data_IF_786255992538
#
_entry.id   IF_786255992538
#
_cell.length_a   1.000
_cell.length_b   1.000
_cell.length_c   1.000
_cell.angle_alpha   90.00
_cell.angle_beta   90.00
_cell.angle_gamma   90.00
#
_symmetry.space_group_name_H-M   'P 1'
#
loop_
_entity.id
_entity.type
_entity.pdbx_description
1 polymer ?
#
# COMPACT_ATOMS: atom_id res chain seq x y z
N UNK A 1 -1.55 6.04 16.77
CA UNK A 1 -3.35 5.74 17.67
C UNK A 1 -4.08 5.00 16.90
N UNK A 2 -3.69 4.98 15.01
CA UNK A 2 -4.44 4.17 14.45
C UNK A 2 -4.18 2.39 15.00
N UNK A 3 -2.81 2.17 14.49
CA UNK A 3 -2.50 0.70 14.70
C UNK A 3 -2.43 0.68 15.90
N UNK A 4 -2.65 0.92 17.37
CA UNK A 4 -2.99 0.50 18.69
C UNK A 4 -4.15 0.19 18.86
N UNK A 5 -5.39 1.12 18.24
CA UNK A 5 -6.54 0.49 18.07
C UNK A 5 -7.15 -0.75 17.32
N UNK A 6 -6.33 -1.07 16.13
CA UNK A 6 -6.72 -2.21 15.36
C UNK A 6 -6.16 -3.54 16.21
N UNK A 7 -4.72 -3.72 16.80
CA UNK A 7 -4.31 -4.24 17.63
C UNK A 7 -5.53 -4.46 18.97
N UNK A 8 -5.79 -3.68 19.26
CA UNK A 8 -6.96 -3.87 20.36
C UNK A 8 -7.66 -4.46 19.98
N UNK A 9 -8.44 -3.64 19.07
CA UNK A 9 -9.81 -4.24 18.13
C UNK A 9 -9.00 -5.64 17.78
N UNK A 10 -8.52 -6.33 17.18
CA UNK A 10 -8.05 -7.77 16.70
C UNK A 10 -7.69 -8.82 17.77
N UNK A 11 -7.46 -8.19 19.17
CA UNK A 11 -7.02 -9.26 19.92
C UNK A 11 -8.28 -9.28 21.32
N UNK A 12 -8.93 -8.57 21.13
CA UNK A 12 -10.05 -8.74 21.76
C UNK A 12 -11.35 -9.69 21.62
N UNK A 13 -11.03 -10.90 22.94
CA UNK A 13 -11.63 -12.07 22.92
C UNK A 13 -13.08 -12.27 22.47
N UNK A 14 -13.86 -11.11 23.18
CA UNK A 14 -14.88 -10.72 22.35
C UNK A 14 -15.45 -9.83 22.36
N UNK A 15 -16.72 -8.83 21.22
CA UNK A 15 -17.22 -7.78 21.15
C UNK A 15 -15.80 -7.09 20.58
N UNK A 16 -15.28 -7.38 19.53
CA UNK A 16 -14.79 -6.44 18.69
C UNK A 16 -14.99 -4.88 18.43
N UNK A 17 -16.55 -5.15 18.49
CA UNK A 17 -17.64 -4.09 17.90
C UNK A 17 -17.28 -2.28 19.06
N UNK A 18 -17.12 -3.14 20.34
CA UNK A 18 -16.48 -1.97 21.19
C UNK A 18 -15.51 -1.25 21.42
N UNK A 19 -14.37 -1.57 20.43
CA UNK A 19 -13.39 -0.94 20.22
C UNK A 19 -13.23 0.25 19.02
N UNK A 20 -13.29 1.09 18.68
CA UNK A 20 -13.92 1.77 17.78
C UNK A 20 -12.02 1.87 16.94
N UNK A 21 -12.28 2.13 15.52
CA UNK A 21 -11.07 2.15 14.86
C UNK A 21 -10.64 3.76 14.84
N UNK A 22 -9.35 4.44 15.26
CA UNK A 22 -9.19 5.75 15.39
C UNK A 22 -8.23 5.93 14.24
N UNK A 23 -8.38 5.21 13.31
CA UNK A 23 -7.50 5.40 11.54
C UNK A 23 -8.14 6.88 10.80
N UNK A 24 -7.41 7.82 10.60
CA UNK A 24 -7.82 8.39 9.69
C UNK A 24 -7.10 8.59 8.25
N UNK A 25 -7.59 8.35 7.23
CA UNK A 25 -7.50 8.50 6.13
C UNK A 25 -6.25 9.76 5.52
N UNK A 26 -4.70 9.89 5.36
CA UNK A 26 -4.17 11.02 4.86
C UNK A 26 -4.28 11.47 3.78
N UNK A 27 -4.20 12.59 3.54
CA UNK A 27 -4.11 13.41 2.43
C UNK A 27 -2.49 13.80 1.92
N UNK A 28 -1.81 12.90 0.89
CA UNK A 28 -0.97 12.79 0.73
C UNK A 28 -0.11 13.75 -0.89
N UNK A 29 0.34 14.46 -1.14
CA UNK A 29 0.94 15.35 -2.16
C UNK A 29 2.30 15.18 -2.19
N UNK A 30 2.94 14.63 -3.54
CA UNK A 30 3.98 13.81 -4.03
C UNK A 30 4.85 14.86 -5.07
N UNK A 31 5.50 15.31 -5.23
CA UNK A 31 6.19 17.20 -6.08
C UNK A 31 7.45 17.09 -6.61
N UNK A 32 7.92 17.23 -7.53
CA UNK A 32 9.37 17.57 -7.77
C UNK A 32 9.52 18.84 -7.25
N UNK A 33 8.88 20.15 -6.97
CA UNK A 33 9.14 21.22 -6.33
C UNK A 33 8.88 21.36 -5.20
N UNK A 34 10.03 22.31 -4.55
CA UNK A 34 10.04 22.51 -3.06
C UNK A 34 8.84 23.16 -2.72
N UNK A 35 7.80 23.10 -1.72
CA UNK A 35 6.94 24.04 -1.45
C UNK A 35 5.25 24.33 -2.29
N UNK A 36 5.37 23.61 -3.22
CA UNK A 36 3.61 23.53 -4.47
C UNK A 36 3.16 22.76 -3.94
N UNK A 37 2.21 22.67 -3.84
CA UNK A 37 0.73 22.15 -3.69
C UNK A 37 0.54 21.12 -5.12
N UNK A 38 0.02 20.30 -4.74
CA UNK A 38 -0.43 19.65 -6.06
C UNK A 38 -2.08 19.80 -6.76
N UNK A 39 -2.63 20.51 -5.63
CA UNK A 39 -3.80 21.85 -6.18
C UNK A 39 -4.04 22.37 -5.33
N UNK A 40 -3.91 23.75 -6.02
CA UNK A 40 -3.86 24.82 -5.47
C UNK A 40 -5.79 24.96 -4.34
N UNK A 41 -5.44 25.51 -3.57
CA UNK A 41 -6.09 25.91 -1.96
C UNK A 41 -6.65 24.48 -1.78
N UNK A 42 -5.90 23.00 -1.78
CA UNK A 42 -6.44 22.16 -1.17
C UNK A 42 -5.21 21.66 -0.39
N UNK A 43 -6.08 21.26 0.95
CA UNK A 43 -4.99 20.79 2.43
C UNK A 43 -4.53 19.28 2.25
N UNK A 44 -3.07 19.29 2.17
CA UNK A 44 -3.09 17.86 2.67
C UNK A 44 -2.40 17.74 3.77
N UNK A 45 -2.34 16.66 4.49
CA UNK A 45 -1.43 16.30 5.74
C UNK A 45 0.05 16.16 5.86
N UNK A 46 0.32 15.49 4.25
CA UNK A 46 1.58 15.71 4.30
C UNK A 46 2.33 16.14 2.37
N UNK A 47 2.94 16.56 2.79
CA UNK A 47 3.84 16.93 1.17
C UNK A 47 5.11 16.42 0.98
N UNK A 48 5.61 15.22 0.23
CA UNK A 48 6.89 14.53 -0.41
C UNK A 48 6.76 14.83 -1.61
N UNK A 49 8.64 15.58 -0.81
CA UNK A 49 9.19 16.14 -2.41
C UNK A 49 10.48 14.78 -2.96
N UNK A 50 10.34 14.49 -3.83
CA UNK A 50 10.80 13.79 -4.87
C UNK A 50 11.80 14.10 -6.34
N UNK A 51 12.54 14.13 -6.40
CA UNK A 51 14.01 14.43 -7.09
C UNK A 51 13.98 13.63 -8.52
N UNK A 52 13.28 12.12 -8.38
CA UNK A 52 13.80 11.42 -9.87
C UNK A 52 12.55 9.95 -9.52
N UNK A 53 12.48 9.15 -10.03
CA UNK A 53 11.73 7.81 -10.76
C UNK A 53 12.19 6.47 -9.25
N UNK A 54 13.27 6.76 -8.62
CA UNK A 54 13.63 5.67 -7.98
C UNK A 54 13.20 6.23 -6.38
N UNK A 55 13.34 7.75 -6.13
CA UNK A 55 12.97 7.79 -4.90
C UNK A 55 11.37 8.29 -4.93
N UNK A 56 10.86 8.57 -5.96
CA UNK A 56 9.41 8.35 -6.28
C UNK A 56 8.99 6.62 -5.93
N UNK A 57 9.49 6.13 -6.48
CA UNK A 57 9.01 4.05 -6.39
C UNK A 57 9.34 4.32 -4.71
N UNK A 58 10.60 4.49 -4.11
CA UNK A 58 10.53 4.63 -2.62
C UNK A 58 9.71 4.90 -1.97
N UNK A 59 9.44 6.40 -1.73
CA UNK A 59 8.29 6.81 -1.12
C UNK A 59 6.80 6.25 -1.24
N UNK A 60 6.52 5.81 -2.67
CA UNK A 60 5.08 5.16 -2.40
C UNK A 60 5.24 3.69 -2.03
N UNK A 61 6.27 3.20 -1.93
CA UNK A 61 6.81 1.79 -1.15
C UNK A 61 6.70 2.35 0.66
N UNK A 62 7.17 3.00 0.87
CA UNK A 62 7.05 3.39 2.20
C UNK A 62 5.42 4.00 3.00
N UNK A 63 5.28 4.89 2.03
CA UNK A 63 3.35 5.17 2.44
C UNK A 63 3.08 3.36 2.31
N UNK A 64 3.06 2.61 1.54
CA UNK A 64 2.52 1.13 1.50
C UNK A 64 2.86 0.85 2.69
N UNK A 65 3.74 0.74 2.95
CA UNK A 65 4.68 -0.12 4.20
C UNK A 65 4.06 0.52 5.33
N UNK A 66 3.69 1.96 5.60
CA UNK A 66 3.13 2.65 6.91
C UNK A 66 1.38 1.77 7.04
N UNK A 67 0.87 1.77 5.73
CA UNK A 67 -0.75 1.61 5.66
C UNK A 67 -0.36 0.31 6.38
N UNK A 68 0.42 -1.03 5.78
CA UNK A 68 0.59 -2.18 6.29
C UNK A 68 0.75 -2.19 7.65
N UNK A 69 1.76 -1.34 7.88
CA UNK A 69 1.67 -1.50 9.59
C UNK A 69 0.86 -0.94 10.43
N UNK A 70 0.37 0.38 9.69
CA UNK A 70 -1.05 1.12 10.80
C UNK A 70 -2.02 -0.06 10.62
N UNK A 71 -2.88 -1.15 9.93
CA UNK A 71 -3.44 -2.43 10.04
C UNK A 71 -2.91 -3.25 10.31
N UNK A 72 -2.10 -3.52 11.08
CA UNK A 72 -1.42 -4.77 11.74
C UNK A 72 -0.74 -5.57 11.48
N UNK A 73 -0.36 -5.29 9.99
CA UNK A 73 0.86 -6.42 9.38
C UNK A 73 -0.09 -7.52 8.97
N UNK A 74 -1.24 -7.58 9.39
CA UNK A 74 -2.21 -9.22 8.62
C UNK A 74 -2.05 -10.05 9.84
N UNK A 75 -1.41 -9.56 11.31
CA UNK A 75 -1.25 -10.72 12.42
C UNK A 75 -2.43 -10.37 13.03
N UNK A 76 -3.72 -9.56 13.31
CA UNK A 76 -4.63 -9.13 13.63
C UNK A 76 -5.95 -9.14 12.86
N UNK A 77 -6.94 -9.95 13.09
CA UNK A 77 -8.41 -9.84 12.50
C UNK A 77 -9.28 -8.81 13.08
N UNK A 78 -9.16 -7.49 12.77
CA UNK A 78 -9.60 -6.85 12.88
C UNK A 78 -11.12 -6.15 12.65
N UNK A 79 -11.41 -7.22 12.05
CA UNK A 79 -12.85 -7.07 11.35
C UNK A 79 -14.13 -7.16 12.65
N UNK A 80 -14.98 -6.85 12.58
CA UNK A 80 -16.52 -7.03 13.24
C UNK A 80 -16.63 -8.67 13.20
N UNK A 81 -17.01 -9.59 14.09
CA UNK A 81 -17.06 -10.81 13.90
C UNK A 81 -18.75 -11.81 13.31
N UNK A 82 -19.46 -10.32 12.72
CA UNK A 82 -20.96 -10.72 12.19
C UNK A 82 -20.92 -10.91 10.50
N UNK A 83 -19.31 -10.54 10.23
CA UNK A 83 -19.08 -10.48 8.55
C UNK A 83 -19.12 -11.94 7.87
N UNK A 84 -18.71 -12.59 8.11
CA UNK A 84 -18.46 -13.75 7.28
C UNK A 84 -18.13 -13.94 6.02
N UNK A 85 -18.29 -12.86 4.83
CA UNK A 85 -18.26 -13.72 3.99
C UNK A 85 -18.02 -12.30 2.95
N UNK A 86 -17.25 -11.22 3.43
CA UNK A 86 -16.99 -9.36 2.60
C UNK A 86 -15.37 -9.54 2.79
N UNK A 87 -15.28 -8.76 1.79
CA UNK A 87 -13.65 -8.45 2.18
C UNK A 87 -13.56 -6.79 2.44
N UNK A 88 -12.64 -7.06 3.58
CA UNK A 88 -12.87 -5.67 4.36
C UNK A 88 -11.26 -4.70 3.60
N UNK A 89 -11.54 -3.33 3.47
CA UNK A 89 -10.62 -2.73 3.26
C UNK A 89 -10.85 -1.22 3.92
N UNK A 90 -9.11 -1.36 4.52
CA UNK A 90 -8.57 -0.39 5.16
C UNK A 90 -8.33 0.87 4.20
N UNK A 91 -8.75 2.25 3.78
CA UNK A 91 -8.39 3.48 3.71
C UNK A 91 -7.24 3.86 4.10
N UNK A 92 -5.86 3.94 3.71
CA UNK A 92 -4.58 4.72 4.54
C UNK A 92 -4.87 5.95 4.06
N UNK A 93 -4.16 6.09 2.76
CA UNK A 93 -3.71 7.60 2.19
C UNK A 93 -4.66 7.51 0.91
N UNK A 94 -4.89 8.80 0.39
CA UNK A 94 -5.33 9.47 -0.49
C UNK A 94 -4.30 9.94 -1.14
N UNK A 95 -3.59 9.53 -2.12
CA UNK A 95 -2.07 9.98 -2.78
C UNK A 95 -2.44 10.90 -4.54
N UNK A 96 -2.08 12.30 -4.21
CA UNK A 96 -2.09 13.03 -5.06
C UNK A 96 -0.75 13.18 -5.66
N UNK A 97 -0.42 13.19 -6.96
CA UNK A 97 1.22 13.53 -7.71
C UNK A 97 0.59 15.36 -8.03
N UNK A 98 1.65 16.47 -8.14
CA UNK A 98 2.18 17.05 -8.65
C UNK A 98 2.09 17.02 -9.75
N UNK A 99 1.89 18.16 -10.92
CA UNK A 99 2.41 18.03 -12.30
C UNK A 99 3.87 18.29 -12.53
N UNK A 100 4.23 18.93 -11.64
CA UNK A 100 5.91 19.05 -11.67
C UNK A 100 6.51 17.29 -11.68
N UNK A 101 6.10 16.35 -11.38
CA UNK A 101 6.27 14.92 -11.91
C UNK A 101 6.57 14.61 -13.11
N UNK A 102 5.68 14.96 -14.28
CA UNK A 102 5.59 14.61 -15.44
C UNK A 102 6.34 16.00 -15.98
N UNK A 103 6.89 17.49 -15.90
CA UNK A 103 7.20 18.64 -15.93
C UNK A 103 8.49 18.36 -15.64
N UNK A 104 8.86 18.23 -14.61
CA UNK A 104 10.51 18.56 -14.02
C UNK A 104 11.30 17.13 -14.27
N UNK A 105 10.42 15.72 -13.62
CA UNK A 105 11.43 14.94 -14.04
C UNK A 105 10.72 13.81 -14.90
N UNK A 106 9.78 13.88 -15.62
CA UNK A 106 9.44 13.35 -16.90
C UNK A 106 9.06 11.82 -16.81
N UNK A 107 8.33 12.29 -15.36
CA UNK A 107 7.52 10.63 -14.96
C UNK A 107 6.08 10.72 -15.54
N UNK A 108 6.04 10.36 -16.73
CA UNK A 108 4.71 10.04 -17.12
C UNK A 108 3.62 8.39 -16.97
N UNK A 109 4.31 7.86 -16.33
CA UNK A 109 3.97 6.80 -16.24
C UNK A 109 4.77 5.38 -15.05
N UNK A 110 4.60 4.57 -14.33
CA UNK A 110 5.25 3.46 -13.27
C UNK A 110 4.91 2.53 -13.43
N UNK A 111 6.17 2.04 -13.95
CA UNK A 111 5.37 0.21 -14.57
C UNK A 111 5.30 -0.64 -13.05
N UNK A 112 3.95 -1.30 -12.81
CA UNK A 112 4.09 -2.03 -12.07
C UNK A 112 4.79 -3.00 -11.42
N UNK A 113 5.36 -3.51 -12.02
CA UNK A 113 6.46 -4.57 -12.34
C UNK A 113 7.44 -4.13 -11.41
N UNK A 114 7.84 -2.51 -12.22
CA UNK A 114 8.89 -1.88 -11.94
C UNK A 114 8.94 -1.81 -10.42
N UNK A 115 7.66 -0.90 -10.08
CA UNK A 115 7.52 -0.72 -8.38
C UNK A 115 7.82 -2.28 -7.46
N UNK A 116 7.38 -3.78 -8.11
CA UNK A 116 7.30 -5.09 -7.40
C UNK A 116 8.83 -4.99 -7.40
N UNK A 117 9.68 -4.80 -8.15
CA UNK A 117 11.43 -4.87 -8.04
C UNK A 117 12.06 -3.84 -7.28
N UNK A 118 11.41 -2.77 -7.25
CA UNK A 118 11.92 -1.56 -6.10
C UNK A 118 11.55 -2.28 -4.65
N UNK A 119 10.42 -3.22 -4.55
CA UNK A 119 10.21 -3.46 -3.01
C UNK A 119 10.93 -4.19 -3.19
N UNK A 120 11.80 -5.44 -4.22
CA UNK A 120 12.47 -6.67 -3.55
C UNK A 120 13.94 -5.79 -3.18
N UNK A 121 14.39 -4.55 -3.92
CA UNK A 121 15.76 -4.08 -3.94
C UNK A 121 15.68 -3.02 -2.57
N UNK A 122 14.67 -2.48 -2.19
CA UNK A 122 14.67 -1.90 -0.57
C UNK A 122 14.06 -2.34 0.50
N UNK A 123 15.49 -2.09 1.50
CA UNK A 123 15.29 -2.71 2.58
C UNK A 123 14.65 -1.98 3.85
N UNK A 124 13.77 -2.41 4.82
CA UNK A 124 12.81 -1.73 5.54
C UNK A 124 14.10 -0.76 6.66
N UNK A 125 15.33 -1.28 7.09
CA UNK A 125 15.90 -0.78 7.58
C UNK A 125 16.68 0.91 6.93
N UNK A 126 16.42 0.53 5.83
CA UNK A 126 17.23 2.07 4.74
C UNK A 126 16.31 2.89 4.61
N UNK A 127 14.97 2.70 5.05
CA UNK A 127 14.00 3.79 5.16
C UNK A 127 13.87 4.73 6.87
N UNK A 128 13.79 6.27 7.15
CA UNK A 128 13.11 6.91 7.73
C UNK A 128 11.65 6.72 7.96
N UNK A 129 11.80 6.10 8.51
CA UNK A 129 10.01 5.98 9.46
C UNK A 129 9.92 4.63 10.51
N UNK A 130 9.11 6.12 11.42
CA UNK A 130 9.03 5.44 12.74
C UNK A 130 7.98 3.96 12.73
N UNK A 131 7.52 3.72 11.59
CA UNK A 131 5.97 3.45 12.14
C UNK A 131 6.93 2.15 11.46
N UNK A 132 7.51 2.06 10.68
CA UNK A 132 8.11 0.55 9.61
C UNK A 132 9.56 0.29 11.02
N UNK A 133 9.36 -1.51 10.97
CA UNK A 133 10.20 -1.85 11.89
C UNK A 133 11.66 -1.83 11.24
N UNK A 134 12.43 -1.37 11.87
CA UNK A 134 13.94 -1.64 11.47
C UNK A 134 14.38 -2.79 10.90
N UNK A 135 14.34 -3.58 10.00
CA UNK A 135 14.80 -4.71 9.79
C UNK A 135 15.48 -5.25 8.82
N UNK A 136 16.79 -5.75 8.65
CA UNK A 136 17.44 -6.34 7.17
C UNK A 136 16.26 -7.27 6.12
N UNK A 137 15.37 -6.88 5.89
CA UNK A 137 14.27 -7.55 4.76
C UNK A 137 13.68 -6.44 4.55
N UNK A 138 13.26 -6.98 2.96
CA UNK A 138 13.00 -5.74 1.77
C UNK A 138 11.94 -6.02 2.06
N UNK A 139 11.13 -5.05 1.59
CA UNK A 139 9.75 -4.66 1.79
C UNK A 139 8.96 -5.70 0.59
N UNK A 140 9.36 -6.05 -0.60
CA UNK A 140 8.56 -7.15 -0.90
C UNK A 140 8.09 -8.81 0.16
N UNK A 141 9.55 -8.96 0.89
CA UNK A 141 9.12 -9.78 1.98
C UNK A 141 8.43 -9.41 3.01
N UNK A 142 8.47 -8.08 3.54
CA UNK A 142 7.60 -8.17 4.65
C UNK A 142 5.97 -7.52 4.41
N UNK A 143 5.93 -7.64 3.09
CA UNK A 143 4.23 -8.07 2.31
C UNK A 143 3.81 -8.75 1.83
N UNK A 144 4.74 -9.72 0.98
CA UNK A 144 4.29 -11.14 0.42
C UNK A 144 4.72 -12.37 1.32
N UNK A 145 5.98 -11.93 2.14
CA UNK A 145 6.78 -12.89 2.73
C UNK A 145 7.04 -14.18 1.60
N UNK A 146 7.71 -13.15 0.50
CA UNK A 146 8.34 -13.44 -0.53
C UNK A 146 9.97 -12.70 -0.75
N UNK A 147 10.55 -13.70 -1.38
CA UNK A 147 11.99 -12.94 -1.87
C UNK A 147 12.25 -12.28 -3.04
N UNK A 148 11.05 -12.49 -4.21
CA UNK A 148 11.26 -12.13 -5.52
C UNK A 148 10.49 -11.87 -5.90
N UNK A 149 10.21 -10.55 -6.74
CA UNK A 149 9.36 -10.02 -7.56
C UNK A 149 8.63 -10.59 -8.53
N UNK A 150 9.36 -11.89 -9.30
CA UNK A 150 8.69 -12.25 -10.66
C UNK A 150 7.37 -13.69 -9.55
N UNK A 151 7.89 -14.08 -8.49
CA UNK A 151 7.20 -14.93 -7.77
C UNK A 151 5.56 -14.30 -6.78
N UNK A 152 5.81 -12.98 -6.82
CA UNK A 152 4.18 -12.26 -6.85
C UNK A 152 3.76 -11.90 -8.29
N UNK A 153 4.82 -11.67 -9.31
CA UNK A 153 3.89 -11.63 -10.32
C UNK A 153 3.23 -13.02 -10.57
N UNK A 154 3.68 -13.75 -11.06
CA UNK A 154 3.44 -15.35 -11.02
C UNK A 154 1.87 -15.85 -10.58
N UNK A 155 2.10 -15.51 -9.10
CA UNK A 155 0.49 -15.58 -8.20
C UNK A 155 -0.66 -14.33 -8.69
N UNK A 156 -0.23 -13.53 -9.19
CA UNK A 156 -0.73 -12.48 -9.34
C UNK A 156 -1.55 -12.92 -10.81
N UNK A 157 -0.98 -13.42 -11.55
CA UNK A 157 -1.10 -13.98 -13.28
C UNK A 157 -2.02 -14.65 -12.46
N UNK A 158 -1.53 -15.70 -11.67
CA UNK A 158 -2.41 -17.25 -11.81
C UNK A 158 -3.90 -16.95 -11.47
N UNK A 159 -3.92 -15.83 -9.95
CA UNK A 159 -5.13 -15.41 -9.58
C UNK A 159 -5.78 -14.89 -10.27
N UNK A 160 -5.81 -13.96 -11.16
CA UNK A 160 -6.37 -13.48 -12.58
C UNK A 160 -7.23 -14.49 -13.13
N UNK A 161 -6.27 -15.64 -13.97
CA UNK A 161 -6.32 -16.36 -14.53
C UNK A 161 -7.52 -17.21 -14.05
N UNK A 162 -7.66 -17.82 -12.63
CA UNK A 162 -8.50 -18.21 -11.85
C UNK A 162 -9.47 -17.64 -11.86
N UNK A 163 -9.70 -16.33 -12.11
CA UNK A 163 -11.14 -16.09 -12.07
C UNK A 163 -11.40 -15.24 -13.03
N UNK A 164 -11.32 -15.86 -14.29
CA UNK A 164 -11.43 -15.57 -15.32
C UNK A 164 -10.96 -14.14 -16.20
N UNK A 165 -9.89 -14.21 -15.52
CA UNK A 165 -9.46 -12.48 -15.69
C UNK A 165 -8.40 -12.51 -16.34
N UNK A 166 -7.97 -12.89 -18.05
CA UNK A 166 -6.66 -12.69 -18.51
C UNK A 166 -5.76 -11.03 -18.32
N UNK A 167 -4.84 -11.01 -16.59
CA UNK A 167 -4.21 -10.28 -16.91
C UNK A 167 -2.88 -10.50 -17.00
N UNK A 168 -2.31 -8.87 -17.78
CA UNK A 168 -0.99 -8.52 -18.21
C UNK A 168 -0.04 -7.61 -17.89
N UNK A 169 0.10 -7.44 -16.30
CA UNK A 169 0.43 -6.95 -15.23
C UNK A 169 1.98 -5.90 -15.90
N UNK A 170 2.43 -6.53 -16.67
CA UNK A 170 3.29 -5.41 -17.71
C UNK A 170 2.81 -4.43 -18.40
N UNK A 171 1.36 -4.12 -18.51
CA UNK A 171 0.64 -2.65 -18.71
C UNK A 171 0.00 -2.90 -17.80
N UNK A 172 -0.18 -2.80 -16.77
CA UNK A 172 -0.46 -2.05 -15.94
C UNK A 172 0.56 -0.74 -14.85
N UNK A 173 -0.24 0.35 -14.99
CA UNK A 173 0.99 1.49 -14.88
C UNK A 173 -0.06 2.02 -13.15
N UNK A 174 0.89 2.92 -12.89
CA UNK A 174 0.57 4.25 -12.39
C UNK A 174 0.79 5.66 -12.61
N UNK A 175 -0.20 5.96 -12.97
CA UNK A 175 0.08 7.40 -13.83
C UNK A 175 0.04 8.48 -12.87
N UNK A 176 0.95 9.62 -13.40
CA UNK A 176 1.10 10.60 -11.99
C UNK A 176 0.03 11.97 -12.07
N UNK A 177 -1.10 11.58 -13.41
CA UNK A 177 -2.01 12.38 -13.83
C UNK A 177 -3.77 12.31 -13.00
N UNK A 178 -3.49 11.06 -12.76
CA UNK A 178 -4.58 10.32 -11.49
C UNK A 178 -4.36 10.58 -10.07
N UNK A 179 -5.21 10.53 -9.25
CA UNK A 179 -4.86 9.92 -7.69
C UNK A 179 -5.46 8.68 -7.54
N UNK A 180 -4.62 7.89 -6.57
CA UNK A 180 -4.50 7.03 -5.87
C UNK A 180 -5.29 6.72 -5.01
N UNK A 181 -5.21 5.63 -3.77
CA UNK A 181 -6.34 5.50 -2.81
C UNK A 181 -5.46 4.36 -2.61
N UNK A 182 -4.26 4.56 -1.26
CA UNK A 182 -4.04 3.32 -0.73
C UNK A 182 -4.45 2.47 0.13
N UNK A 183 -4.96 1.07 0.12
CA UNK A 183 -5.89 0.31 0.64
C UNK A 183 -4.60 -0.78 1.27
N UNK A 184 -5.20 -1.21 2.53
CA UNK A 184 -5.31 -3.04 2.76
C UNK A 184 -6.58 -3.64 2.69
N UNK A 185 -6.63 -4.72 2.39
CA UNK A 185 -7.45 -5.55 1.75
C UNK A 185 -7.48 -6.95 2.99
N UNK A 186 -8.24 -7.21 3.76
CA UNK A 186 -8.62 -8.50 4.36
C UNK A 186 -9.62 -8.98 3.93
N UNK A 187 -8.92 -10.57 3.85
CA UNK A 187 -10.02 -11.38 3.08
C UNK A 187 -10.38 -12.40 4.14
N UNK A 188 -11.31 -13.23 3.84
CA UNK A 188 -11.39 -14.68 4.87
C UNK A 188 -11.08 -15.66 3.92
N UNK A 189 -9.94 -16.25 4.26
CA UNK A 189 -9.08 -17.48 3.68
C UNK A 189 -9.75 -18.55 3.08
N UNK A 190 -9.61 -18.28 1.63
CA UNK A 190 -10.31 -19.45 0.29
C UNK A 190 -9.35 -19.26 -0.64
N UNK A 191 -8.87 -19.47 -1.32
CA UNK A 191 -7.90 -19.72 -2.39
C UNK A 191 -7.08 -18.50 -2.23
N UNK A 192 -7.25 -17.47 -1.88
CA UNK A 192 -6.05 -15.99 -1.64
C UNK A 192 -5.33 -16.36 -1.14
N UNK A 193 -5.74 -16.37 0.09
CA UNK A 193 -4.52 -16.27 1.21
C UNK A 193 -3.56 -17.11 0.99
N UNK A 194 -3.47 -18.39 0.51
CA UNK A 194 -2.86 -19.45 0.88
C UNK A 194 -1.52 -19.23 -0.29
N UNK A 195 -1.63 -18.62 -1.54
CA UNK A 195 -0.72 -18.19 -2.41
C UNK A 195 0.34 -16.81 -1.69
N UNK A 196 -0.19 -15.51 -1.00
CA UNK A 196 0.44 -14.78 -0.68
C UNK A 196 0.64 -14.27 1.05
N UNK A 197 0.27 -16.09 1.56
CA UNK A 197 0.44 -15.15 3.11
C UNK A 197 -0.23 -14.63 3.70
N UNK A 198 -1.46 -14.11 3.11
CA UNK A 198 -2.53 -13.68 4.23
C UNK A 198 -2.34 -12.09 4.17
N UNK A 199 -1.69 -11.71 3.42
CA UNK A 199 -1.91 -9.81 3.18
C UNK A 199 -1.93 -9.49 2.31
N UNK A 200 -2.81 -8.66 1.80
CA UNK A 200 -2.92 -8.15 0.63
C UNK A 200 -2.78 -6.50 1.10
N UNK A 201 -1.53 -5.94 -0.42
CA UNK A 201 -1.63 -4.39 -0.58
C UNK A 201 -2.63 -4.92 -2.17
N UNK A 202 -3.88 -4.50 -2.02
CA UNK A 202 -4.44 -3.73 -3.35
C UNK A 202 -4.33 -2.51 -3.37
N UNK A 203 -3.95 -1.74 -4.68
CA UNK A 203 -3.72 -0.05 -4.52
C UNK A 203 -5.34 -0.33 -5.59
N UNK A 204 -6.56 0.43 -5.20
CA UNK A 204 -7.40 0.34 -5.87
C UNK A 204 -7.09 1.81 -6.55
N UNK A 205 -7.20 1.97 -7.96
CA UNK A 205 -7.10 3.52 -8.75
C UNK A 205 -8.80 3.74 -8.75
N UNK A 206 -9.14 4.62 -8.12
CA UNK A 206 -10.57 5.34 -8.49
C UNK A 206 -10.39 6.57 -9.70
#
# INVERSE_FOLDING_TARGET
MCHTSVILRGSAPVGTEIIKLTCKTEKVCITAKKGEECEKGATYDSVIKVKDEEELKKELIILMGECWWMMGEGKVDYRSKGFYSYTYCGICDLVTFDKSIQENIGISQINYRDLLESMEKTKLKDVDSESIPYKDESFLRYFFNVDSSQKVYDALVKAAEENGVTANLNNVYLTPSQKYVLVTAMMKTGSWGEVLGGGYLGGAII
#
